data_IF_160459122054
#
_entry.id   IF_160459122054
#
_cell.length_a   1.000
_cell.length_b   1.000
_cell.length_c   1.000
_cell.angle_alpha   90.00
_cell.angle_beta   90.00
_cell.angle_gamma   90.00
#
_symmetry.space_group_name_H-M   'P 1'
#
loop_
_entity.id
_entity.type
_entity.pdbx_description
1 polymer ?
#
# COMPACT_ATOMS: atom_id res chain seq x y z
N UNK A 1 0.07 -5.68 -57.89
CA UNK A 1 -0.08 -6.61 -56.03
C UNK A 1 0.67 -5.84 -55.19
N UNK A 2 0.73 -5.41 -54.24
CA UNK A 2 1.75 -4.46 -53.07
C UNK A 2 0.86 -5.13 -51.92
N UNK A 3 1.80 -5.75 -51.80
CA UNK A 3 2.00 -6.18 -50.32
C UNK A 3 2.64 -5.38 -49.33
N UNK A 4 1.67 -4.62 -48.41
CA UNK A 4 2.09 -3.77 -47.33
C UNK A 4 2.18 -3.93 -46.02
N UNK A 5 3.16 -3.36 -45.21
CA UNK A 5 3.13 -3.40 -43.87
C UNK A 5 3.95 -4.35 -43.02
N UNK A 6 5.19 -4.65 -42.48
CA UNK A 6 5.76 -5.27 -41.70
C UNK A 6 4.85 -3.85 -39.91
N UNK A 7 4.82 -4.70 -38.95
CA UNK A 7 3.93 -4.04 -37.96
C UNK A 7 3.17 -4.81 -37.19
N UNK A 8 2.39 -5.58 -36.63
CA UNK A 8 1.87 -6.37 -36.41
C UNK A 8 2.36 -6.42 -34.75
N UNK A 9 2.37 -5.70 -33.90
CA UNK A 9 2.85 -5.47 -32.19
C UNK A 9 2.45 -6.19 -31.08
N UNK A 10 3.42 -6.99 -30.84
CA UNK A 10 2.84 -8.79 -29.54
C UNK A 10 1.88 -8.16 -28.83
N UNK A 11 0.84 -9.06 -29.03
CA UNK A 11 -0.44 -8.73 -28.43
C UNK A 11 -0.06 -8.47 -26.86
N UNK A 12 -0.05 -7.74 -26.40
CA UNK A 12 -0.40 -7.75 -24.77
C UNK A 12 -1.27 -8.70 -24.07
N UNK A 13 -1.08 -10.08 -24.05
CA UNK A 13 -1.68 -10.77 -23.09
C UNK A 13 -1.94 -9.44 -21.96
N UNK A 14 -3.42 -9.68 -21.84
CA UNK A 14 -4.27 -9.32 -20.94
C UNK A 14 -4.44 -10.50 -19.73
N UNK A 15 -3.36 -10.70 -18.71
CA UNK A 15 -3.56 -11.15 -17.92
C UNK A 15 -4.97 -10.97 -16.68
N UNK A 16 -5.67 -11.94 -17.22
CA UNK A 16 -6.98 -11.77 -16.42
C UNK A 16 -6.47 -12.04 -14.89
N UNK A 17 -6.58 -11.10 -14.46
CA UNK A 17 -6.40 -11.46 -12.93
C UNK A 17 -7.88 -11.27 -12.24
N UNK A 18 -8.37 -12.41 -12.45
CA UNK A 18 -9.51 -12.93 -11.54
C UNK A 18 -8.81 -13.45 -10.36
N UNK A 19 -8.74 -12.33 -9.58
CA UNK A 19 -8.95 -12.54 -7.94
C UNK A 19 -9.66 -13.86 -7.28
N UNK A 20 -9.02 -14.83 -7.51
CA UNK A 20 -9.34 -16.30 -6.89
C UNK A 20 -9.22 -16.08 -4.99
N UNK A 21 -10.69 -15.91 -5.13
CA UNK A 21 -10.87 -15.91 -3.40
C UNK A 21 -10.93 -17.57 -2.50
N UNK A 22 -9.76 -18.05 -2.63
CA UNK A 22 -9.95 -19.01 -1.42
C UNK A 22 -10.49 -18.88 -0.44
N UNK A 23 -11.70 -19.43 -0.50
CA UNK A 23 -12.38 -19.68 0.67
C UNK A 23 -12.01 -21.05 1.14
N UNK A 24 -11.44 -21.06 2.56
CA UNK A 24 -11.33 -22.13 3.08
C UNK A 24 -10.80 -22.34 4.59
N UNK A 25 -11.98 -22.46 5.23
CA UNK A 25 -11.77 -22.93 7.02
C UNK A 25 -11.17 -21.40 7.56
N UNK A 26 -12.17 -20.63 8.45
CA UNK A 26 -12.09 -19.95 10.11
C UNK A 26 -11.26 -18.63 9.73
N UNK A 27 -12.27 -17.35 9.58
CA UNK A 27 -11.50 -16.17 9.63
C UNK A 27 -11.91 -15.47 8.35
N UNK A 28 -12.41 -15.24 7.68
CA UNK A 28 -12.32 -13.84 6.40
C UNK A 28 -11.97 -13.01 6.89
N UNK A 29 -10.53 -12.83 6.56
CA UNK A 29 -10.33 -11.32 6.68
C UNK A 29 -11.30 -10.31 6.31
N UNK A 30 -11.59 -9.71 7.12
CA UNK A 30 -12.64 -8.34 6.54
C UNK A 30 -11.78 -7.83 5.21
N UNK A 31 -12.74 -6.79 4.74
CA UNK A 31 -11.93 -5.82 3.55
C UNK A 31 -11.10 -4.52 4.10
N UNK A 32 -11.42 -4.47 5.32
CA UNK A 32 -10.92 -3.65 5.91
C UNK A 32 -9.54 -3.92 6.38
N UNK A 33 -9.21 -5.02 7.22
CA UNK A 33 -8.42 -5.71 7.59
C UNK A 33 -7.04 -5.88 6.21
N UNK A 34 -7.44 -5.88 5.47
CA UNK A 34 -6.72 -6.22 3.79
C UNK A 34 -6.18 -4.81 3.54
N UNK A 35 -6.87 -3.99 3.81
CA UNK A 35 -6.73 -2.57 3.39
C UNK A 35 -5.69 -2.25 4.40
N UNK A 36 -6.01 -2.64 5.61
CA UNK A 36 -5.13 -1.49 6.65
C UNK A 36 -3.49 -2.38 6.94
N UNK A 37 -3.41 -3.64 6.38
CA UNK A 37 -2.51 -4.43 5.75
C UNK A 37 -1.59 -3.84 4.98
N UNK A 38 -2.15 -3.38 3.69
CA UNK A 38 -1.46 -2.67 2.72
C UNK A 38 -1.43 -1.44 2.80
N UNK A 39 -1.95 -0.76 3.69
CA UNK A 39 -1.52 0.82 4.02
C UNK A 39 0.31 0.74 5.16
N UNK A 40 -0.26 -0.64 6.19
CA UNK A 40 1.00 -0.63 7.02
C UNK A 40 2.35 -0.96 6.25
N UNK A 41 2.09 -2.04 4.88
CA UNK A 41 3.32 -2.30 4.28
C UNK A 41 3.77 -1.40 3.52
N UNK A 42 2.95 -0.55 3.25
CA UNK A 42 3.32 0.77 2.22
C UNK A 42 4.17 1.64 3.05
N UNK A 43 3.85 1.91 4.58
CA UNK A 43 4.73 2.48 5.50
C UNK A 43 5.95 1.56 5.64
N UNK A 44 5.87 0.46 5.85
CA UNK A 44 7.10 -0.54 6.40
C UNK A 44 8.02 -0.20 5.12
N UNK A 45 7.68 -0.22 3.96
CA UNK A 45 8.20 0.13 2.67
C UNK A 45 8.83 0.96 2.64
N UNK A 46 8.74 2.23 2.64
CA UNK A 46 8.64 3.46 2.87
C UNK A 46 9.87 3.77 3.42
N UNK A 47 9.96 3.11 5.05
CA UNK A 47 10.87 3.15 5.99
C UNK A 47 12.03 2.53 5.68
N UNK A 48 12.12 1.69 4.92
CA UNK A 48 13.38 0.89 4.38
C UNK A 48 14.41 2.32 3.79
N UNK A 49 13.58 2.57 2.64
CA UNK A 49 14.77 3.78 1.71
C UNK A 49 14.24 5.00 2.59
N UNK A 50 13.58 5.27 3.31
CA UNK A 50 13.28 6.54 4.36
C UNK A 50 13.35 6.25 5.97
N UNK A 51 14.12 6.14 6.90
CA UNK A 51 14.04 6.36 7.96
C UNK A 51 13.76 7.40 8.71
N UNK A 52 13.47 8.95 8.42
CA UNK A 52 12.77 9.70 8.99
C UNK A 52 11.12 9.28 8.77
N UNK A 53 10.52 8.63 7.69
CA UNK A 53 8.97 8.49 7.58
C UNK A 53 8.91 8.92 6.19
N UNK A 54 7.63 8.98 6.14
CA UNK A 54 6.65 9.63 4.99
C UNK A 54 5.68 10.05 5.29
N UNK A 55 4.87 11.02 4.35
CA UNK A 55 4.24 11.96 4.64
C UNK A 55 2.91 11.15 4.11
N UNK A 56 1.61 11.52 4.41
CA UNK A 56 0.39 10.65 3.99
C UNK A 56 0.25 11.02 1.84
N UNK A 57 0.96 11.83 1.58
CA UNK A 57 0.57 11.89 -0.05
C UNK A 57 1.75 10.90 -0.85
N UNK A 58 3.28 10.84 0.20
CA UNK A 58 4.04 9.74 -0.84
C UNK A 58 2.95 8.49 -0.27
N UNK A 59 3.03 7.90 0.96
CA UNK A 59 1.96 6.95 1.51
C UNK A 59 1.04 6.29 0.64
N UNK A 60 0.01 7.30 0.30
CA UNK A 60 -1.47 7.24 -1.00
C UNK A 60 -0.55 7.03 -2.40
N UNK A 61 0.36 7.85 -2.69
CA UNK A 61 1.10 7.82 -3.85
C UNK A 61 1.95 6.47 -4.60
N UNK A 62 2.83 5.96 -3.04
CA UNK A 62 3.30 4.47 -3.08
C UNK A 62 2.18 3.46 -3.32
N UNK A 63 1.05 3.36 -2.81
CA UNK A 63 0.45 2.42 -2.80
C UNK A 63 -0.41 2.49 -3.99
N UNK A 64 -0.90 3.32 -4.25
CA UNK A 64 -1.31 4.16 -5.99
C UNK A 64 -0.06 3.51 -7.08
N UNK A 65 1.00 3.58 -7.02
CA UNK A 65 1.31 3.34 -8.06
C UNK A 65 2.22 1.60 -7.91
N UNK A 66 1.68 0.67 -6.67
CA UNK A 66 1.99 -0.61 -6.69
C UNK A 66 0.83 -1.17 -6.50
N UNK A 67 -0.88 -0.71 -6.31
CA UNK A 67 -1.42 -1.61 -6.34
C UNK A 67 -2.60 -1.25 -8.27
N UNK A 68 -1.97 -0.66 -8.79
CA UNK A 68 -2.55 0.36 -9.66
C UNK A 68 -2.15 0.26 -11.34
N UNK A 69 -0.45 -0.16 -10.92
CA UNK A 69 0.46 -0.66 -11.67
C UNK A 69 1.04 0.90 -12.61
N UNK A 70 0.76 1.82 -12.03
CA UNK A 70 0.69 3.19 -12.56
C UNK A 70 -0.21 4.03 -13.42
N UNK A 71 -1.57 3.34 -12.98
CA UNK A 71 -3.02 3.99 -13.07
C UNK A 71 -3.14 4.87 -11.83
N UNK A 72 -2.51 5.41 -11.84
CA UNK A 72 -3.23 6.66 -10.84
C UNK A 72 -4.85 6.44 -10.95
N UNK A 73 -5.37 6.04 -10.00
CA UNK A 73 -6.83 6.22 -9.63
C UNK A 73 -7.12 8.00 -9.46
N UNK A 74 -7.85 8.91 -10.68
CA UNK A 74 -8.45 10.12 -9.71
C UNK A 74 -8.99 10.03 -8.32
N UNK A 75 -7.81 10.78 -8.03
CA UNK A 75 -8.46 10.43 -6.28
C UNK A 75 -9.99 10.71 -5.96
N UNK A 76 -10.09 9.54 -6.25
CA UNK A 76 -11.85 9.14 -5.75
C UNK A 76 -11.58 9.86 -4.21
N UNK A 77 -12.51 10.41 -3.46
CA UNK A 77 -12.52 10.99 -2.21
C UNK A 77 -12.74 9.65 -1.26
N UNK A 78 -13.09 8.51 -2.13
CA UNK A 78 -13.13 7.00 -1.31
C UNK A 78 -11.51 6.74 -0.81
N UNK A 79 -10.97 6.75 -2.03
CA UNK A 79 -9.31 6.25 -1.45
C UNK A 79 -8.40 7.10 -0.52
N UNK A 80 -8.66 8.27 -0.60
CA UNK A 80 -7.56 8.86 0.03
C UNK A 80 -8.21 9.18 1.21
N UNK A 81 -9.59 9.20 1.44
CA UNK A 81 -10.39 8.85 3.10
C UNK A 81 -10.08 7.34 3.58
N UNK A 82 -9.74 6.77 2.81
CA UNK A 82 -9.91 4.94 3.28
C UNK A 82 -8.47 4.76 3.35
N UNK A 83 -7.08 5.68 3.21
CA UNK A 83 -6.13 5.56 3.46
C UNK A 83 -5.40 6.44 4.58
N UNK A 84 -6.42 7.30 4.87
CA UNK A 84 -6.39 8.37 5.94
C UNK A 84 -6.79 7.75 7.06
N UNK A 85 -7.85 7.14 7.01
CA UNK A 85 -8.65 6.65 8.34
C UNK A 85 -7.46 5.90 8.41
N UNK A 86 -7.42 4.45 7.89
CA UNK A 86 -6.64 3.36 8.37
C UNK A 86 -5.01 3.52 8.93
N UNK A 87 -4.69 5.13 8.28
CA UNK A 87 -3.28 5.57 8.55
C UNK A 87 -3.57 5.78 9.95
N UNK A 88 -4.57 6.85 10.58
CA UNK A 88 -5.09 6.92 12.13
C UNK A 88 -4.84 5.86 12.92
N UNK A 89 -5.99 4.90 12.20
CA UNK A 89 -5.90 3.65 13.33
C UNK A 89 -4.92 3.00 13.93
N UNK A 90 -3.93 2.74 12.48
CA UNK A 90 -2.79 2.02 12.46
C UNK A 90 -1.54 2.91 13.56
N UNK A 91 -1.83 4.54 13.99
CA UNK A 91 -0.88 4.96 15.00
C UNK A 91 -2.05 5.08 16.50
N UNK A 92 -3.03 4.53 16.92
CA UNK A 92 -3.98 4.28 17.84
C UNK A 92 -3.48 2.88 18.21
N UNK A 93 -3.10 1.87 17.21
CA UNK A 93 -3.10 0.35 17.19
C UNK A 93 -1.81 0.52 17.52
N UNK A 94 -0.90 1.33 17.57
CA UNK A 94 0.64 1.47 18.14
C UNK A 94 1.49 0.90 17.05
N UNK A 95 0.83 0.52 15.95
CA UNK A 95 1.35 -0.17 14.57
C UNK A 95 2.21 0.83 14.00
N UNK A 96 2.44 1.87 14.60
CA UNK A 96 3.23 3.30 13.40
C UNK A 96 3.18 4.28 14.68
N UNK A 97 3.73 5.37 13.83
CA UNK A 97 3.90 6.45 14.64
C UNK A 97 3.54 7.82 13.94
N UNK A 98 2.80 8.90 14.57
CA UNK A 98 3.03 10.08 13.47
C UNK A 98 3.80 11.23 14.14
N UNK A 99 4.60 12.01 13.64
CA UNK A 99 5.54 12.82 14.47
C UNK A 99 5.50 14.02 12.96
N UNK A 100 5.30 14.87 13.51
CA UNK A 100 4.76 16.01 12.79
C UNK A 100 4.13 15.75 11.51
N UNK A 101 3.30 15.05 10.95
CA UNK A 101 2.58 15.27 10.31
C UNK A 101 3.43 13.93 9.15
N UNK A 102 4.69 12.94 9.62
CA UNK A 102 5.14 12.16 8.91
C UNK A 102 5.22 11.13 9.66
N UNK A 103 4.70 9.85 9.41
CA UNK A 103 4.24 8.25 9.27
C UNK A 103 5.48 7.98 9.45
N UNK A 104 6.46 6.76 10.68
CA UNK A 104 7.25 5.87 10.37
C UNK A 104 6.86 4.64 11.14
N UNK A 105 7.54 3.55 11.34
CA UNK A 105 7.15 2.38 11.65
C UNK A 105 7.96 2.77 13.50
N UNK A 106 7.06 2.60 14.01
CA UNK A 106 7.86 2.29 15.76
C UNK A 106 9.43 1.80 15.85
N UNK A 107 10.72 2.39 16.13
CA UNK A 107 11.15 1.91 16.47
C UNK A 107 11.74 0.80 17.49
N UNK A 108 11.35 -0.46 17.49
CA UNK A 108 11.36 -1.02 18.53
C UNK A 108 13.09 -1.31 19.26
N UNK A 109 13.98 -0.37 18.62
CA UNK A 109 15.17 -0.43 19.48
C UNK A 109 15.16 0.65 20.89
N UNK A 110 14.31 1.54 20.64
CA UNK A 110 14.08 2.86 21.63
C UNK A 110 13.58 2.13 23.44
N UNK A 111 13.41 0.73 23.19
CA UNK A 111 12.82 0.17 24.87
C UNK A 111 13.84 -1.23 24.95
N UNK A 112 15.32 -0.82 25.01
CA UNK A 112 16.48 -1.41 25.94
C UNK A 112 16.89 -0.65 26.58
N UNK A 113 16.65 -0.07 27.48
CA UNK A 113 17.45 0.43 28.79
C UNK A 113 16.49 0.71 30.23
N UNK A 114 16.51 -0.85 30.59
CA UNK A 114 16.10 -0.79 32.50
C UNK A 114 16.28 -2.09 32.17
N UNK A 115 16.94 -2.63 32.31
CA UNK A 115 16.92 -4.38 33.24
C UNK A 115 17.05 -3.87 34.93
N UNK A 116 16.09 -4.09 35.54
CA UNK A 116 16.24 -4.10 37.10
C UNK A 116 17.41 -4.65 37.53
#
# INVERSE_FOLDING_TARGET
MQMDQRGGRPEAEAVDLTLSLAVGGSTRPKADDVTQQIVLLAVKDLYKSNRTGSTRDQIREHIAQRIFRGMVPEPEDAFTWVVDSHLLDLVEDTSIQMVEHVFRVRDASATSRNPT
#
